data_IF_215834699908
#
_entry.id   IF_215834699908
#
_cell.length_a   1.000
_cell.length_b   1.000
_cell.length_c   1.000
_cell.angle_alpha   90.00
_cell.angle_beta   90.00
_cell.angle_gamma   90.00
#
_symmetry.space_group_name_H-M   'P 1'
#
loop_
_entity.id
_entity.type
_entity.pdbx_description
1 polymer ?
#
# COMPACT_ATOMS: atom_id res chain seq x y z
N UNK A 1 -17.39 3.15 -18.89
CA UNK A 1 -17.50 2.96 -18.00
C UNK A 1 -15.94 3.64 -17.15
N UNK A 2 -15.87 4.69 -16.44
CA UNK A 2 -14.25 4.99 -16.64
C UNK A 2 -13.88 4.49 -15.30
N UNK A 3 -12.87 4.04 -14.92
CA UNK A 3 -12.41 2.71 -13.77
C UNK A 3 -11.55 3.91 -13.52
N UNK A 4 -11.73 4.24 -11.81
CA UNK A 4 -11.44 5.01 -10.58
C UNK A 4 -9.85 4.56 -10.87
N UNK A 5 -8.72 5.75 -11.19
CA UNK A 5 -7.48 5.07 -11.03
C UNK A 5 -7.11 5.98 -9.82
N UNK A 6 -6.42 5.57 -9.16
CA UNK A 6 -5.63 6.39 -7.41
C UNK A 6 -4.38 6.36 -8.29
N UNK A 7 -3.57 7.32 -6.91
CA UNK A 7 -2.09 7.68 -7.36
C UNK A 7 -1.00 6.93 -6.24
N UNK A 8 -2.10 5.99 -5.37
CA UNK A 8 -1.14 5.10 -4.00
C UNK A 8 -2.77 4.22 -4.02
N UNK A 9 -2.82 2.44 -3.92
CA UNK A 9 -3.00 2.03 -3.52
C UNK A 9 -2.24 1.20 -2.24
N UNK A 10 -2.67 1.58 -1.16
CA UNK A 10 -2.52 0.74 0.49
C UNK A 10 -2.67 -0.70 0.41
N UNK A 11 -2.15 -1.71 1.06
CA UNK A 11 -2.35 -3.17 0.90
C UNK A 11 -2.56 -2.85 2.54
N UNK A 12 -3.53 -3.12 3.65
CA UNK A 12 -3.24 -3.06 4.70
C UNK A 12 -3.67 -1.77 5.39
N UNK A 13 -4.68 -1.55 6.43
CA UNK A 13 -4.73 -0.45 7.30
C UNK A 13 -4.82 -0.46 8.46
N UNK A 14 -3.70 -1.69 9.35
CA UNK A 14 -3.24 -1.34 10.12
C UNK A 14 -2.31 0.06 10.63
N UNK A 15 -1.65 0.06 11.80
CA UNK A 15 -0.59 1.01 12.50
C UNK A 15 0.07 2.06 10.95
N UNK A 16 0.70 0.88 10.57
CA UNK A 16 1.93 1.75 9.49
C UNK A 16 0.75 2.01 8.21
N UNK A 17 0.07 0.94 7.86
CA UNK A 17 -0.71 1.35 5.96
C UNK A 17 -1.76 3.13 6.49
N UNK A 18 -2.59 2.98 8.06
CA UNK A 18 -2.77 3.98 8.48
C UNK A 18 -2.11 5.42 8.39
N UNK A 19 -1.17 5.38 9.08
CA UNK A 19 -0.21 6.12 8.99
C UNK A 19 0.63 6.83 8.02
N UNK A 20 0.71 5.64 6.73
CA UNK A 20 1.13 6.07 5.54
C UNK A 20 -0.35 6.78 4.73
N UNK A 21 -1.13 6.39 4.59
CA UNK A 21 -2.46 6.95 4.42
C UNK A 21 -2.70 8.30 4.58
N UNK A 22 -2.93 8.61 5.96
CA UNK A 22 -3.09 10.07 6.63
C UNK A 22 -1.98 10.65 5.75
N UNK A 23 -0.71 10.19 5.64
CA UNK A 23 0.88 11.27 5.13
C UNK A 23 0.42 11.12 3.96
N UNK A 24 0.19 10.26 3.14
CA UNK A 24 0.06 10.31 1.67
C UNK A 24 -0.92 11.52 1.29
N UNK A 25 -2.59 11.36 1.98
CA UNK A 25 -3.11 12.76 1.94
C UNK A 25 -2.93 13.91 2.11
N UNK A 26 -2.34 13.80 3.13
CA UNK A 26 -1.62 15.64 3.44
C UNK A 26 -0.59 16.10 1.85
N UNK A 27 0.03 15.22 1.51
CA UNK A 27 0.67 15.20 0.06
C UNK A 27 -0.17 15.20 -1.19
N UNK A 28 -1.47 15.33 -0.92
CA UNK A 28 -2.47 15.54 -1.75
C UNK A 28 -2.39 14.03 -3.03
N UNK A 29 -1.81 13.31 -2.33
CA UNK A 29 -2.01 11.85 -3.36
C UNK A 29 -3.44 10.95 -2.93
N UNK A 30 -3.73 10.98 -4.32
CA UNK A 30 -5.09 9.88 -4.12
C UNK A 30 -5.26 8.63 -3.90
N UNK A 31 -5.36 8.20 -2.26
CA UNK A 31 -5.06 6.55 -2.10
C UNK A 31 -6.41 5.92 -1.88
N UNK A 32 -5.84 4.57 -2.42
CA UNK A 32 -7.36 3.60 -1.67
C UNK A 32 -6.57 2.76 -0.46
N UNK A 33 -6.94 2.55 0.59
CA UNK A 33 -6.42 1.55 1.74
C UNK A 33 -7.83 0.50 1.24
N UNK A 34 -7.27 -0.85 0.87
CA UNK A 34 -7.85 -2.03 1.50
C UNK A 34 -7.41 -2.92 2.25
N UNK A 35 -8.45 -3.44 3.10
CA UNK A 35 -8.01 -4.01 4.53
C UNK A 35 -8.46 -5.12 4.56
N UNK A 36 -8.23 -6.35 4.76
CA UNK A 36 -8.82 -7.85 4.83
C UNK A 36 -9.60 -8.03 5.55
N UNK A 37 -9.62 -7.23 6.98
CA UNK A 37 -10.49 -7.12 8.04
C UNK A 37 -11.53 -6.16 7.91
N UNK A 38 -12.22 -5.95 8.83
CA UNK A 38 -13.33 -5.16 8.92
C UNK A 38 -13.16 -3.65 9.30
N UNK A 39 -11.74 -3.82 9.24
CA UNK A 39 -10.70 -2.30 10.30
C UNK A 39 -10.51 -1.27 8.72
N UNK A 40 -11.54 -0.87 8.30
CA UNK A 40 -11.36 0.20 7.59
C UNK A 40 -10.79 1.73 7.87
N UNK A 41 -10.64 2.56 7.57
CA UNK A 41 -10.17 3.88 8.12
C UNK A 41 -11.48 5.05 8.09
N UNK A 42 -12.58 4.62 8.70
CA UNK A 42 -13.87 5.46 7.82
C UNK A 42 -13.42 7.17 8.01
N UNK A 43 -12.66 7.49 9.25
CA UNK A 43 -12.18 8.71 9.77
C UNK A 43 -11.24 9.20 8.25
N UNK A 44 -10.57 8.50 7.58
CA UNK A 44 -9.55 8.61 6.41
C UNK A 44 -10.89 9.00 5.22
N UNK A 45 -11.93 8.78 5.22
CA UNK A 45 -12.52 8.52 3.74
C UNK A 45 -12.99 10.26 3.74
N UNK A 46 -12.88 10.62 2.43
CA UNK A 46 -13.33 11.76 1.95
C UNK A 46 -12.51 12.49 0.41
N UNK A 47 -12.12 13.33 0.29
CA UNK A 47 -11.71 14.31 -0.95
C UNK A 47 -10.41 13.06 -1.28
N UNK A 48 -9.82 13.21 -0.38
CA UNK A 48 -8.14 12.98 -0.90
C UNK A 48 -8.15 10.73 -0.93
N UNK A 49 -9.04 10.56 -0.38
CA UNK A 49 -8.88 9.04 -0.29
C UNK A 49 -10.03 8.52 0.31
N UNK A 50 -10.10 6.90 0.24
CA UNK A 50 -11.19 6.15 0.46
C UNK A 50 -10.45 4.71 1.08
N UNK A 51 -10.80 4.16 2.06
CA UNK A 51 -10.66 3.04 2.76
C UNK A 51 -11.92 1.76 2.76
N UNK A 52 -11.49 0.74 2.55
CA UNK A 52 -12.29 -0.18 2.28
C UNK A 52 -12.05 -1.63 2.93
N UNK A 53 -12.47 -1.83 4.16
CA UNK A 53 -12.55 -2.53 5.12
C UNK A 53 -13.06 -4.45 4.30
N UNK A 54 -12.87 -5.37 4.78
CA UNK A 54 -13.40 -6.83 4.10
C UNK A 54 -12.70 -6.93 2.62
N UNK A 55 -11.84 -6.75 2.21
CA UNK A 55 -11.80 -6.25 0.74
C UNK A 55 -10.23 -6.92 0.79
N UNK A 56 -10.25 -8.17 1.22
CA UNK A 56 -9.33 -9.18 1.22
C UNK A 56 -8.43 -9.26 -0.21
N UNK A 57 -7.62 -8.88 -0.13
CA UNK A 57 -6.65 -8.71 -1.93
C UNK A 57 -5.90 -9.82 -2.22
N UNK A 58 -6.67 -10.30 -3.47
CA UNK A 58 -5.66 -11.76 -3.84
C UNK A 58 -4.68 -11.50 -5.17
N UNK A 59 -4.78 -10.50 -5.45
CA UNK A 59 -3.69 -10.46 -6.94
C UNK A 59 -3.55 -9.00 -7.13
N UNK A 60 -1.82 -8.58 -7.11
CA UNK A 60 -1.47 -7.12 -7.48
C UNK A 60 -0.77 -7.79 -8.79
N UNK A 61 -1.01 -7.18 -9.93
CA UNK A 61 -0.37 -7.27 -11.03
C UNK A 61 0.36 -5.77 -11.96
N UNK A 62 1.67 -6.00 -11.92
CA UNK A 62 1.98 -4.36 -12.49
C UNK A 62 1.66 -4.37 -14.37
N UNK A 63 1.14 -3.20 -14.39
CA UNK A 63 0.61 -3.40 -16.53
C UNK A 63 1.95 -2.03 -16.21
N UNK A 64 1.81 -1.20 -17.79
CA UNK A 64 3.02 -0.60 -18.26
C UNK A 64 3.54 0.88 -17.20
N UNK A 65 2.08 1.44 -16.72
CA UNK A 65 2.37 2.40 -15.99
C UNK A 65 1.46 2.47 -14.34
N UNK A 66 1.04 1.43 -14.11
CA UNK A 66 -0.10 1.23 -13.18
C UNK A 66 0.09 -0.20 -12.89
N UNK A 67 -0.59 -0.49 -11.56
CA UNK A 67 -1.45 -1.52 -11.02
C UNK A 67 -2.60 -2.07 -10.87
N UNK A 68 -2.69 -3.29 -11.65
CA UNK A 68 -4.12 -3.47 -11.03
C UNK A 68 -4.33 -4.39 -9.51
N UNK A 69 -5.22 -4.33 -8.88
CA UNK A 69 -5.19 -5.01 -7.46
C UNK A 69 -6.48 -4.94 -7.40
N UNK A 70 -6.59 -6.85 -7.52
CA UNK A 70 -8.14 -7.90 -7.24
C UNK A 70 -8.26 -8.09 -6.00
N UNK A 71 -9.04 -8.09 -5.57
CA UNK A 71 -9.86 -8.38 -4.11
C UNK A 71 -10.58 -9.57 -4.12
N UNK A 72 -10.73 -11.06 -3.06
CA UNK A 72 -11.15 -11.86 -3.30
C UNK A 72 -12.71 -11.86 -3.14
N UNK A 73 -13.50 -10.71 -3.50
CA UNK A 73 -14.76 -10.37 -3.95
C UNK A 73 -15.01 -10.15 -5.23
N UNK A 74 -13.63 -10.11 -6.20
CA UNK A 74 -13.60 -10.08 -7.50
C UNK A 74 -13.82 -8.77 -8.00
N UNK A 75 -13.68 -7.79 -7.49
CA UNK A 75 -13.33 -6.23 -7.49
C UNK A 75 -12.14 -6.23 -7.93
N UNK A 76 -11.53 -4.99 -8.88
CA UNK A 76 -10.35 -4.80 -9.38
C UNK A 76 -10.07 -3.68 -9.01
N UNK A 77 -9.16 -2.55 -8.26
CA UNK A 77 -8.86 -1.67 -8.65
C UNK A 77 -7.87 -1.05 -9.12
N UNK A 78 -7.31 -0.16 -9.83
CA UNK A 78 -6.34 0.41 -10.74
C UNK A 78 -5.23 1.42 -9.60
N UNK A 79 -4.34 1.75 -9.65
CA UNK A 79 -2.87 2.86 -9.10
C UNK A 79 -1.64 3.01 -10.15
N UNK A 80 -1.19 3.77 -9.40
CA UNK A 80 0.10 4.18 -9.83
C UNK A 80 1.17 3.41 -9.09
N UNK A 81 0.82 3.59 -8.01
CA UNK A 81 1.96 2.53 -6.72
C UNK A 81 1.19 1.97 -6.03
N UNK A 82 1.73 0.97 -5.55
CA UNK A 82 1.69 0.28 -4.00
C UNK A 82 2.66 0.71 -3.17
N UNK A 83 1.28 0.82 -1.86
CA UNK A 83 2.29 0.60 -0.58
C UNK A 83 1.75 -1.00 0.13
N UNK A 84 2.62 -1.61 0.42
CA UNK A 84 2.69 -2.96 1.43
C UNK A 84 2.62 -2.78 2.91
N UNK A 85 1.36 -2.83 3.61
CA UNK A 85 1.18 -2.81 4.62
C UNK A 85 0.74 -4.36 5.25
N UNK A 86 1.11 -5.10 5.26
CA UNK A 86 -0.08 -6.36 5.36
C UNK A 86 0.42 -7.21 6.49
N UNK A 87 1.51 -6.59 7.17
CA UNK A 87 2.13 -7.03 8.28
C UNK A 87 2.77 -8.94 7.98
N UNK A 88 3.48 -9.34 9.28
CA UNK A 88 3.56 -10.58 9.07
C UNK A 88 3.00 -11.59 8.56
N UNK A 89 2.13 -11.59 8.81
CA UNK A 89 1.19 -12.68 8.17
C UNK A 89 -0.01 -12.45 7.26
N UNK A 90 0.67 -11.73 6.32
CA UNK A 90 0.04 -10.90 4.86
C UNK A 90 -0.28 -12.15 4.04
N UNK A 91 -1.55 -12.33 3.94
CA UNK A 91 -2.19 -13.72 3.67
C UNK A 91 -1.34 -13.67 1.67
N UNK A 92 -1.42 -15.10 1.37
CA UNK A 92 -0.51 -15.54 0.42
C UNK A 92 -1.26 -14.40 -0.92
N UNK A 93 -1.00 -13.29 -1.46
CA UNK A 93 -0.95 -13.17 -2.68
C UNK A 93 -0.27 -13.73 -3.24
N UNK A 94 -1.27 -14.35 -4.52
CA UNK A 94 -1.08 -15.33 -5.65
C UNK A 94 -0.29 -14.75 -6.89
N UNK A 95 0.02 -13.98 -7.06
CA UNK A 95 0.57 -13.80 -8.38
C UNK A 95 1.87 -12.47 -8.75
N UNK A 96 2.60 -13.20 -9.59
CA UNK A 96 3.82 -12.36 -10.26
C UNK A 96 4.97 -11.98 -9.45
N UNK A 97 4.51 -11.38 -8.28
CA UNK A 97 5.54 -10.60 -7.75
C UNK A 97 5.49 -10.92 -6.40
N UNK A 98 4.37 -11.53 -5.64
CA UNK A 98 4.36 -12.19 -4.30
C UNK A 98 4.72 -12.86 -3.55
N UNK A 99 5.65 -13.18 -3.91
CA UNK A 99 7.10 -14.47 -3.72
C UNK A 99 8.16 -13.36 -3.10
N UNK A 100 8.62 -12.35 -3.77
CA UNK A 100 9.27 -10.80 -3.36
C UNK A 100 8.92 -9.83 -2.41
N UNK A 101 7.47 -10.29 -2.59
CA UNK A 101 6.17 -8.73 -2.06
C UNK A 101 5.30 -9.64 -0.86
N UNK A 102 6.11 -11.07 -0.40
CA UNK A 102 5.27 -11.52 1.25
C UNK A 102 5.93 -11.65 1.98
N UNK A 103 6.37 -12.00 3.64
CA UNK A 103 6.94 -12.38 4.32
C UNK A 103 7.59 -11.59 4.54
N UNK A 104 9.21 -11.46 4.52
CA UNK A 104 10.29 -10.17 4.75
C UNK A 104 10.62 -9.81 3.34
N UNK A 105 9.54 -8.64 3.20
CA UNK A 105 10.25 -8.11 1.57
C UNK A 105 11.49 -7.20 2.01
N UNK A 106 12.33 -7.00 1.58
CA UNK A 106 13.59 -5.95 1.18
C UNK A 106 12.86 -4.81 0.67
N UNK A 107 13.42 -3.73 1.43
CA UNK A 107 13.49 -2.58 0.78
C UNK A 107 14.42 -1.67 1.17
N UNK A 108 14.75 -0.49 0.40
CA UNK A 108 15.80 0.14 0.58
C UNK A 108 15.66 1.03 1.64
N UNK A 109 16.36 2.57 1.36
CA UNK A 109 16.52 3.22 2.70
C UNK A 109 14.99 3.99 2.35
N UNK A 110 14.26 4.49 1.70
CA UNK A 110 13.02 4.79 1.12
C UNK A 110 11.97 4.30 1.67
N UNK A 111 12.01 2.77 1.54
CA UNK A 111 11.08 2.04 1.85
C UNK A 111 10.69 1.15 0.14
N UNK A 112 11.78 1.98 -0.55
CA UNK A 112 11.04 0.76 -2.37
C UNK A 112 11.55 -0.60 -1.71
N UNK A 113 10.59 -1.22 -2.88
CA UNK A 113 11.25 -2.87 -3.29
C UNK A 113 11.94 -2.66 -4.47
N UNK A 114 12.10 -4.45 -4.77
CA UNK A 114 13.27 -4.34 -6.43
C UNK A 114 11.80 -4.18 -7.05
N UNK A 115 10.97 -4.15 -6.98
CA UNK A 115 9.57 -3.51 -7.98
C UNK A 115 9.41 -2.15 -8.34
N UNK A 116 9.77 -1.37 -9.04
CA UNK A 116 9.79 -0.16 -9.08
C UNK A 116 7.88 0.27 -9.31
N UNK A 117 7.64 1.65 -8.37
CA UNK A 117 6.79 1.62 -7.95
C UNK A 117 5.76 0.80 -6.74
N UNK A 118 6.74 -0.06 -6.06
CA UNK A 118 6.31 -0.60 -4.85
C UNK A 118 6.69 -0.55 -3.80
N UNK A 119 6.42 -0.45 -2.68
CA UNK A 119 6.82 -0.04 -1.24
C UNK A 119 6.39 -1.33 -0.28
N UNK A 120 7.04 -1.20 0.16
CA UNK A 120 7.06 -2.07 1.49
C UNK A 120 6.97 -1.22 3.19
N UNK A 121 5.77 -1.43 4.28
CA UNK A 121 6.27 -0.81 5.55
C UNK A 121 5.83 -1.48 6.47
N UNK A 122 6.01 -2.03 8.09
CA UNK A 122 5.75 -2.32 8.94
C UNK A 122 6.06 -3.63 9.07
N UNK A 123 5.28 -4.55 9.41
CA UNK A 123 6.20 -6.00 9.82
C UNK A 123 6.44 -6.70 8.35
N UNK A 124 6.02 -6.33 7.45
CA UNK A 124 5.70 -7.03 6.29
C UNK A 124 7.22 -7.21 5.46
N UNK A 125 8.18 -5.91 6.08
CA UNK A 125 10.15 -5.69 5.37
C UNK A 125 10.49 -5.74 6.62
N UNK A 126 10.20 -6.57 7.64
CA UNK A 126 11.21 -7.24 8.84
C UNK A 126 11.62 -6.21 9.68
N UNK A 127 11.72 -4.45 9.32
CA UNK A 127 11.61 -3.75 10.27
C UNK A 127 11.20 -3.87 11.78
N UNK A 128 12.07 -3.89 12.75
CA UNK A 128 11.48 -3.83 14.50
C UNK A 128 9.88 -4.31 14.69
N UNK A 129 9.43 -4.98 14.17
CA UNK A 129 8.44 -5.52 14.33
C UNK A 129 7.40 -5.31 15.27
N UNK A 130 8.08 -4.69 16.41
CA UNK A 130 7.37 -4.50 17.76
C UNK A 130 6.80 -3.07 17.89
N UNK A 131 7.63 -2.53 17.09
CA UNK A 131 7.58 -0.84 17.38
C UNK A 131 6.75 -0.18 16.76
N UNK A 132 5.42 0.23 17.51
CA UNK A 132 5.01 1.30 16.68
C UNK A 132 5.12 2.60 15.97
N UNK A 133 6.29 3.08 17.10
CA UNK A 133 6.58 4.38 16.60
C UNK A 133 7.74 4.16 15.15
N UNK A 134 8.46 3.22 15.10
CA UNK A 134 8.87 2.53 13.79
C UNK A 134 8.30 2.64 12.22
N UNK A 135 6.97 2.10 13.00
CA UNK A 135 6.18 1.30 11.66
C UNK A 135 5.63 2.78 11.37
N UNK A 136 4.86 3.96 12.30
CA UNK A 136 4.41 4.72 12.17
C UNK A 136 5.25 5.75 11.09
N UNK A 137 6.54 5.79 11.22
CA UNK A 137 7.89 6.51 10.98
C UNK A 137 8.34 6.25 9.23
N UNK A 138 8.02 4.66 9.22
CA UNK A 138 8.05 3.86 7.88
C UNK A 138 6.59 4.32 7.17
N UNK A 139 5.66 4.44 7.34
CA UNK A 139 4.33 4.75 7.12
C UNK A 139 4.62 6.52 6.04
N UNK A 140 4.95 7.32 6.93
CA UNK A 140 5.33 8.59 6.71
C UNK A 140 6.33 8.77 5.63
N UNK A 141 7.81 8.15 5.98
CA UNK A 141 8.61 7.77 4.80
C UNK A 141 7.91 7.57 3.57
N UNK A 142 7.44 6.17 3.46
CA UNK A 142 7.27 5.66 2.14
C UNK A 142 6.00 6.55 1.45
N UNK A 143 5.05 7.23 2.44
CA UNK A 143 4.19 8.19 1.29
C UNK A 143 4.89 9.68 1.23
N UNK A 144 6.01 9.91 1.47
CA UNK A 144 6.85 10.86 0.84
C UNK A 144 7.18 10.54 -0.49
N UNK A 145 7.84 9.10 -0.35
CA UNK A 145 8.84 8.04 -1.46
C UNK A 145 7.87 8.00 -2.45
N UNK A 146 6.53 7.63 -2.35
CA UNK A 146 5.63 7.72 -3.06
C UNK A 146 5.40 9.14 -4.01
N UNK A 147 5.19 10.32 -3.43
CA UNK A 147 4.92 11.25 -3.76
C UNK A 147 6.10 12.02 -4.67
N UNK A 148 7.68 11.54 -4.69
CA UNK A 148 8.43 12.04 -5.63
C UNK A 148 8.55 10.97 -6.40
N UNK A 149 8.08 9.27 -6.11
CA UNK A 149 8.05 8.57 -7.40
C UNK A 149 6.83 8.97 -8.52
N UNK A 150 5.56 9.83 -8.19
CA UNK A 150 4.99 10.38 -8.52
C UNK A 150 4.65 11.70 -9.72
N UNK A 151 6.05 12.43 -9.13
CA UNK A 151 6.46 13.41 -10.01
C UNK A 151 7.52 12.96 -10.65
N UNK A 152 8.11 11.74 -11.00
CA UNK A 152 9.11 11.60 -11.62
C UNK A 152 10.23 12.11 -11.80
N UNK A 153 10.49 12.04 -9.83
CA UNK A 153 11.90 12.60 -9.55
C UNK A 153 12.30 11.59 -10.02
N UNK A 154 14.08 10.79 -10.15
CA UNK A 154 14.53 10.14 -9.68
C UNK A 154 16.19 10.75 -10.07
#
# INVERSE_FOLDING_TARGET
MIKTMFDCIIIGAGEAGAAAALAAARNKIKVLVLDREARGLPAFDGEQGESKGSSEVVAVEKNIVSFSVETKSGKVFYGRSIIIATGKNGGELETITAKELSGNIKVDANMATSVEGVFAIGGCNNALDGDETVKTGEGAKAALAVAEYLKGSK
#
